data_IF_796220987935
#
_entry.id   IF_796220987935
#
_cell.length_a   1.000
_cell.length_b   1.000
_cell.length_c   1.000
_cell.angle_alpha   90.00
_cell.angle_beta   90.00
_cell.angle_gamma   90.00
#
_symmetry.space_group_name_H-M   'P 1'
#
loop_
_entity.id
_entity.type
_entity.pdbx_description
1 polymer ?
#
# COMPACT_ATOMS: atom_id res chain seq x y z
N UNK A 1 -24.45 -0.85 -20.38
CA UNK A 1 -23.25 0.01 -20.05
C UNK A 1 -22.23 -0.72 -19.68
N UNK A 2 -21.45 -1.12 -20.39
CA UNK A 2 -19.92 -1.78 -19.84
C UNK A 2 -19.02 -1.08 -19.12
N UNK A 3 -18.64 -1.25 -17.69
CA UNK A 3 -17.74 -0.93 -17.50
C UNK A 3 -16.23 -1.06 -17.57
N UNK A 4 -15.30 -0.99 -18.57
CA UNK A 4 -14.45 -1.60 -18.65
C UNK A 4 -13.27 -0.74 -17.50
N UNK A 5 -13.27 -1.72 -16.24
CA UNK A 5 -12.57 -1.31 -15.20
C UNK A 5 -11.17 -1.63 -15.91
N UNK A 6 -9.81 -1.08 -15.95
CA UNK A 6 -8.86 -1.63 -16.35
C UNK A 6 -7.70 -1.68 -15.50
N UNK A 7 -8.01 -3.08 -14.87
CA UNK A 7 -7.45 -4.04 -14.07
C UNK A 7 -5.89 -4.30 -13.98
N UNK A 8 -5.20 -3.47 -13.14
CA UNK A 8 -3.66 -3.35 -13.56
C UNK A 8 -3.34 -4.71 -12.79
N UNK A 9 -2.22 -5.77 -13.77
CA UNK A 9 -1.12 -6.38 -12.70
C UNK A 9 -0.85 -6.34 -11.94
N UNK A 10 -0.67 -7.25 -10.93
CA UNK A 10 0.31 -7.30 -9.95
C UNK A 10 0.71 -8.69 -9.84
N UNK A 11 1.68 -9.16 -9.35
CA UNK A 11 2.50 -9.77 -8.84
C UNK A 11 2.55 -10.11 -7.39
N UNK A 12 2.47 -10.74 -6.59
CA UNK A 12 2.44 -11.19 -5.55
C UNK A 12 3.21 -12.31 -5.25
N UNK A 13 3.98 -12.36 -4.19
CA UNK A 13 4.64 -13.80 -3.42
C UNK A 13 3.83 -14.47 -1.96
N UNK A 14 3.76 -15.47 -2.35
CA UNK A 14 2.94 -16.09 -1.31
C UNK A 14 4.50 -17.30 -0.82
N UNK A 15 4.11 -17.81 0.52
CA UNK A 15 4.50 -18.82 1.23
C UNK A 15 4.06 -20.09 -0.06
N UNK A 16 5.48 -20.94 0.13
CA UNK A 16 5.33 -21.70 -0.83
C UNK A 16 3.89 -22.63 -0.56
N UNK A 17 3.88 -23.57 0.36
CA UNK A 17 2.80 -24.03 1.17
C UNK A 17 1.48 -23.76 0.73
N UNK A 18 0.92 -22.10 1.33
CA UNK A 18 -0.03 -21.83 0.99
C UNK A 18 -0.80 -21.74 -0.19
N UNK A 19 0.12 -21.51 -1.33
CA UNK A 19 0.28 -21.29 -2.88
C UNK A 19 -0.23 -22.63 -3.05
N UNK A 20 0.50 -23.85 -2.46
CA UNK A 20 -0.29 -25.37 -3.04
C UNK A 20 -1.22 -25.23 -2.69
N UNK A 21 -1.86 -25.26 -1.37
CA UNK A 21 -2.84 -25.17 -0.73
C UNK A 21 -4.10 -24.33 -1.56
N UNK A 22 -3.86 -23.22 -2.53
CA UNK A 22 -4.44 -22.50 -2.54
C UNK A 22 -4.84 -23.27 -4.35
N UNK A 23 -3.78 -23.78 -4.74
CA UNK A 23 -3.88 -24.50 -6.01
C UNK A 23 -4.50 -25.92 -5.74
N UNK A 24 -4.65 -26.60 -5.14
CA UNK A 24 -5.38 -27.93 -4.75
C UNK A 24 -6.50 -27.24 -4.51
N UNK A 25 -7.39 -26.73 -4.00
CA UNK A 25 -8.76 -26.04 -3.68
C UNK A 25 -9.51 -25.49 -4.89
N UNK A 26 -7.97 -24.87 -5.98
CA UNK A 26 -8.95 -24.32 -7.36
C UNK A 26 -9.07 -25.80 -8.29
N UNK A 27 -7.99 -26.56 -8.21
CA UNK A 27 -8.44 -28.16 -8.79
C UNK A 27 -9.69 -28.33 -8.29
N UNK A 28 -10.07 -29.06 -6.98
CA UNK A 28 -11.24 -29.53 -6.77
C UNK A 28 -12.30 -28.30 -7.16
N UNK A 29 -12.66 -26.90 -7.45
CA UNK A 29 -13.28 -26.40 -7.41
C UNK A 29 -13.93 -26.04 -9.03
N UNK A 30 -12.72 -26.74 -9.59
CA UNK A 30 -12.46 -26.15 -11.08
C UNK A 30 -12.41 -24.58 -11.59
N UNK A 31 -11.70 -23.71 -10.66
CA UNK A 31 -11.67 -22.69 -10.62
C UNK A 31 -10.17 -22.12 -11.03
N UNK A 32 -9.39 -21.16 -11.32
CA UNK A 32 -7.92 -20.36 -11.21
C UNK A 32 -7.68 -20.41 -10.06
N UNK A 33 -6.43 -20.84 -9.36
CA UNK A 33 -5.74 -20.23 -8.44
C UNK A 33 -5.84 -18.83 -8.39
N UNK A 34 -5.68 -17.75 -9.07
CA UNK A 34 -5.83 -16.35 -9.20
C UNK A 34 -6.78 -15.69 -8.92
N UNK A 35 -8.36 -16.48 -8.96
CA UNK A 35 -9.64 -15.94 -8.54
C UNK A 35 -9.79 -16.26 -6.77
N UNK A 36 -9.46 -17.84 -6.79
CA UNK A 36 -9.60 -17.84 -4.98
C UNK A 36 -8.65 -16.67 -4.15
N UNK A 37 -7.67 -16.45 -4.98
CA UNK A 37 -6.63 -15.19 -4.60
C UNK A 37 -7.25 -14.17 -4.32
N UNK A 38 -8.23 -13.62 -5.25
CA UNK A 38 -8.54 -12.27 -5.30
C UNK A 38 -9.55 -12.49 -4.26
N UNK A 39 -10.56 -13.43 -4.31
CA UNK A 39 -11.63 -13.64 -3.50
C UNK A 39 -11.13 -13.57 -1.79
N UNK A 40 -10.00 -14.40 -1.29
CA UNK A 40 -9.80 -14.25 -0.66
C UNK A 40 -8.80 -12.96 0.34
N UNK A 41 -8.56 -12.29 -0.66
CA UNK A 41 -8.37 -10.92 -0.64
C UNK A 41 -8.91 -9.74 -0.22
N UNK A 42 -10.23 -9.94 -1.35
CA UNK A 42 -11.51 -8.97 -0.81
C UNK A 42 -12.10 -9.18 0.35
N UNK A 43 -11.59 -10.56 0.40
CA UNK A 43 -12.58 -10.76 2.15
C UNK A 43 -11.84 -10.27 3.27
N UNK A 44 -10.49 -10.39 3.19
CA UNK A 44 -9.13 -9.90 4.31
C UNK A 44 -9.65 -7.83 4.00
N UNK A 45 -9.36 -7.62 2.63
CA UNK A 45 -10.00 -6.37 3.32
C UNK A 45 -11.34 -5.86 3.19
N UNK A 46 -12.54 -6.28 3.03
CA UNK A 46 -14.04 -6.30 3.81
C UNK A 46 -13.86 -6.67 5.83
N UNK A 47 -13.14 -7.30 6.40
CA UNK A 47 -12.71 -8.22 7.58
C UNK A 47 -11.76 -6.67 8.30
N UNK A 48 -10.72 -6.32 7.07
CA UNK A 48 -9.66 -5.48 8.11
C UNK A 48 -9.90 -3.98 7.32
N UNK A 49 -10.50 -3.83 6.87
CA UNK A 49 -10.32 -2.03 5.87
C UNK A 49 -11.58 -1.61 7.30
N UNK A 50 -11.96 -2.27 8.05
CA UNK A 50 -12.46 -1.75 8.88
C UNK A 50 -11.66 -0.85 10.11
N UNK A 51 -11.21 -0.02 9.66
CA UNK A 51 -10.84 1.32 9.66
C UNK A 51 -11.04 2.28 8.82
N UNK A 52 -11.88 2.69 8.51
CA UNK A 52 -12.08 3.93 7.01
C UNK A 52 -11.77 4.90 8.08
N UNK A 53 -10.31 5.81 8.63
CA UNK A 53 -10.16 6.36 9.17
C UNK A 53 -10.48 7.25 8.05
N UNK A 54 -11.43 8.53 8.78
CA UNK A 54 -11.76 9.29 8.20
C UNK A 54 -10.72 10.56 7.80
N UNK A 55 -10.84 11.56 6.18
CA UNK A 55 -9.01 12.11 6.46
C UNK A 55 -8.86 12.89 7.13
N UNK A 56 -9.26 13.05 8.42
CA UNK A 56 -9.01 13.95 9.76
C UNK A 56 -8.47 12.81 10.62
N UNK A 57 -8.23 11.08 10.54
CA UNK A 57 -7.58 10.37 10.89
C UNK A 57 -6.21 9.82 10.51
N UNK A 58 -5.97 10.15 9.16
CA UNK A 58 -4.97 9.97 8.25
C UNK A 58 -3.60 10.78 8.97
N UNK A 59 -2.57 9.94 9.51
CA UNK A 59 -1.29 10.68 10.24
C UNK A 59 -0.41 10.45 9.19
N UNK A 60 -0.14 11.51 8.99
CA UNK A 60 1.05 11.53 8.20
C UNK A 60 2.27 11.18 8.27
N UNK A 61 2.84 9.98 7.36
CA UNK A 61 3.96 9.46 7.34
C UNK A 61 5.13 10.26 7.28
N UNK A 62 5.37 10.51 8.74
CA UNK A 62 6.95 11.19 8.79
C UNK A 62 7.76 10.61 8.50
N UNK A 63 8.27 10.98 7.66
CA UNK A 63 9.98 10.13 6.64
C UNK A 63 10.74 10.57 8.04
N UNK A 64 10.47 9.99 9.42
CA UNK A 64 11.19 10.46 10.42
C UNK A 64 11.38 11.93 10.93
N UNK A 65 10.99 12.09 12.16
CA UNK A 65 11.15 13.75 12.48
C UNK A 65 12.09 13.89 12.65
N UNK A 66 12.93 15.04 12.05
CA UNK A 66 13.90 15.37 12.42
C UNK A 66 14.27 16.14 13.84
N UNK A 67 15.07 14.92 14.88
CA UNK A 67 15.28 14.93 16.31
C UNK A 67 15.45 16.27 16.34
N UNK A 68 14.88 16.93 17.49
CA UNK A 68 15.15 18.29 17.90
C UNK A 68 16.38 18.66 18.00
N UNK A 69 17.25 18.06 18.36
CA UNK A 69 18.74 18.73 18.06
C UNK A 69 19.11 19.05 16.39
N UNK A 70 18.31 18.67 15.63
CA UNK A 70 18.68 19.28 13.91
C UNK A 70 18.23 20.29 13.92
N UNK A 71 17.83 21.34 15.06
CA UNK A 71 17.35 22.62 14.55
C UNK A 71 18.89 23.48 14.05
N UNK A 72 20.29 22.95 14.53
CA UNK A 72 21.25 23.09 13.93
C UNK A 72 21.47 22.93 12.59
N UNK A 73 20.84 21.89 11.49
CA UNK A 73 20.80 21.59 10.36
C UNK A 73 20.34 23.14 9.52
N UNK A 74 19.53 23.13 10.19
CA UNK A 74 18.66 24.28 9.44
C UNK A 74 19.07 25.57 9.55
N UNK A 75 20.47 25.72 9.64
CA UNK A 75 21.02 26.97 9.76
C UNK A 75 20.27 27.98 8.21
N UNK A 76 20.84 29.02 8.86
CA UNK A 76 19.81 30.20 8.10
C UNK A 76 20.35 29.77 6.45
N UNK A 77 21.76 29.24 6.35
CA UNK A 77 22.62 29.63 5.51
C UNK A 77 22.14 28.37 4.05
N UNK A 78 21.43 27.05 4.76
CA UNK A 78 21.08 25.90 3.90
C UNK A 78 19.71 26.43 3.74
N UNK A 79 18.85 27.63 4.22
CA UNK A 79 17.90 27.89 3.64
C UNK A 79 17.65 28.99 2.49
N UNK A 80 18.69 29.87 2.81
CA UNK A 80 19.45 30.64 1.38
C UNK A 80 19.79 29.95 0.12
N UNK A 81 20.41 28.74 0.33
CA UNK A 81 20.84 27.71 -0.97
C UNK A 81 19.90 27.21 -1.57
N UNK A 82 18.88 26.90 -0.83
CA UNK A 82 17.99 25.95 -1.22
C UNK A 82 16.48 26.75 -1.78
N UNK A 83 16.49 27.63 -1.51
CA UNK A 83 15.42 28.86 -1.89
C UNK A 83 16.06 30.43 -2.72
N UNK A 84 17.64 29.85 -2.93
CA UNK A 84 18.19 30.74 -4.03
C UNK A 84 17.14 31.32 -5.31
N UNK A 85 16.75 32.58 -5.37
CA UNK A 85 16.48 33.56 -5.98
C UNK A 85 15.12 32.74 -7.02
N UNK A 86 14.10 32.47 -5.72
CA UNK A 86 12.71 33.13 -6.94
C UNK A 86 11.71 34.44 -6.00
N UNK A 87 12.52 35.25 -5.91
CA UNK A 87 12.21 36.97 -5.77
C UNK A 87 13.08 37.89 -5.79
#
# INVERSE_FOLDING_TARGET
>A
MAVSLKKKLVTIYFQELKYLMFQQIAKEQNRKTAELVRDAMDEYLENHAAEKKAFSAWKPVSLGGLKDGAKDWISKDYQEEILGSAF
#
